data_IF_358877324836
#
_entry.id   IF_358877324836
#
_cell.length_a   1.000
_cell.length_b   1.000
_cell.length_c   1.000
_cell.angle_alpha   90.00
_cell.angle_beta   90.00
_cell.angle_gamma   90.00
#
_symmetry.space_group_name_H-M   'P 1'
#
loop_
_entity.id
_entity.type
_entity.pdbx_description
1 polymer ?
#
# COMPACT_ATOMS: atom_id res chain seq x y z
N UNK A 1 -7.20 -5.02 -4.71
CA UNK A 1 -6.61 -6.18 -5.52
C UNK A 1 -5.80 -7.08 -4.89
N UNK A 2 -5.56 -8.30 -4.51
CA UNK A 2 -4.52 -9.06 -3.63
C UNK A 2 -3.77 -9.33 -4.25
N UNK A 3 -2.39 -8.87 -3.69
CA UNK A 3 -0.94 -9.69 -4.52
C UNK A 3 -0.14 -10.05 -2.94
N UNK A 4 0.31 -11.48 -3.49
CA UNK A 4 0.47 -11.90 -2.65
C UNK A 4 2.50 -12.12 -3.06
N UNK A 5 3.02 -12.02 -2.24
CA UNK A 5 4.86 -12.66 -2.64
C UNK A 5 5.17 -13.90 -3.10
N UNK A 6 3.99 -14.57 -3.31
CA UNK A 6 4.09 -16.11 -4.26
C UNK A 6 3.49 -15.72 -5.24
N UNK A 7 2.40 -14.85 -5.50
CA UNK A 7 2.34 -14.89 -6.77
C UNK A 7 3.07 -13.61 -7.82
N UNK A 8 4.04 -12.83 -6.86
CA UNK A 8 4.27 -11.55 -7.82
C UNK A 8 6.20 -12.09 -7.91
N UNK A 9 6.65 -13.01 -7.33
CA UNK A 9 7.73 -13.96 -7.35
C UNK A 9 9.32 -12.55 -7.03
N UNK A 10 9.84 -12.64 -7.98
CA UNK A 10 11.38 -12.16 -7.58
C UNK A 10 10.91 -10.65 -7.80
N UNK A 11 11.41 -9.44 -6.44
CA UNK A 11 10.81 -7.98 -6.93
C UNK A 11 9.72 -8.05 -6.00
N UNK A 12 9.74 -8.54 -5.54
CA UNK A 12 8.45 -8.09 -4.15
C UNK A 12 8.84 -7.07 -3.52
N UNK A 13 8.53 -5.87 -3.35
CA UNK A 13 8.66 -4.35 -2.18
C UNK A 13 8.68 -4.17 -0.96
N UNK A 14 7.89 -5.60 -0.28
CA UNK A 14 7.26 -5.37 1.09
C UNK A 14 7.60 -6.20 1.84
N UNK A 15 7.92 -5.74 3.06
CA UNK A 15 8.16 -6.34 3.87
C UNK A 15 7.35 -7.74 4.63
N UNK A 16 6.08 -7.89 4.57
CA UNK A 16 5.12 -7.88 4.58
C UNK A 16 5.17 -9.02 3.27
N UNK A 17 4.63 -10.77 3.85
CA UNK A 17 4.33 -11.59 2.66
C UNK A 17 3.40 -11.74 1.56
N UNK A 18 2.41 -10.59 1.75
CA UNK A 18 0.87 -10.06 1.60
C UNK A 18 0.43 -9.01 1.61
N UNK A 19 -0.35 -8.35 0.70
CA UNK A 19 -1.04 -6.96 0.93
C UNK A 19 -1.51 -7.14 0.04
N UNK A 20 -2.91 -6.41 0.42
CA UNK A 20 -4.55 -5.91 -0.38
C UNK A 20 -4.14 -4.26 -0.47
N UNK A 21 -4.51 -4.21 -1.91
CA UNK A 21 -4.52 -2.48 -2.31
C UNK A 21 -5.60 -2.58 -2.03
N UNK A 22 -6.56 -1.58 -1.64
CA UNK A 22 -7.49 -0.77 -1.56
C UNK A 22 -7.91 0.83 -1.35
N UNK A 23 -8.75 1.47 -1.96
CA UNK A 23 -8.79 3.17 -1.80
C UNK A 23 -9.57 2.78 -0.68
N UNK A 24 -9.22 4.43 0.15
CA UNK A 24 -10.38 4.46 1.63
C UNK A 24 -11.29 5.74 0.64
N UNK A 25 -12.43 5.64 1.40
CA UNK A 25 -13.81 5.97 1.07
C UNK A 25 -14.06 7.96 2.47
N UNK A 26 -12.67 7.20 3.14
CA UNK A 26 -12.68 8.75 3.78
C UNK A 26 -12.34 9.88 3.34
N UNK A 27 -12.87 10.88 3.92
CA UNK A 27 -12.76 12.34 3.28
C UNK A 27 -10.75 12.60 2.92
N UNK A 28 -10.40 13.34 1.90
CA UNK A 28 -9.46 13.24 1.40
C UNK A 28 -8.93 12.08 1.03
N UNK A 29 -9.57 11.12 1.00
CA UNK A 29 -9.05 9.72 0.95
C UNK A 29 -8.11 9.34 -0.67
N UNK A 30 -7.04 8.85 0.32
CA UNK A 30 -6.02 7.84 -0.71
C UNK A 30 -6.03 6.04 -0.56
N UNK A 31 -5.14 5.39 -0.86
CA UNK A 31 -4.98 4.05 -1.52
C UNK A 31 -3.58 3.55 -0.30
N UNK A 32 -4.50 2.41 0.44
CA UNK A 32 -3.82 2.00 1.46
C UNK A 32 -3.67 0.62 0.77
N UNK A 33 -2.14 -0.05 1.53
CA UNK A 33 -1.93 -1.45 1.89
C UNK A 33 -2.49 -2.47 3.06
N UNK A 34 -3.75 -3.17 2.93
CA UNK A 34 -3.88 -4.26 3.81
C UNK A 34 -2.77 -5.28 4.06
N UNK A 35 -1.61 -5.14 5.11
CA UNK A 35 -1.19 -6.01 5.14
C UNK A 35 -0.91 -7.61 6.41
N UNK A 36 -0.58 -8.62 5.95
CA UNK A 36 -0.84 -9.63 6.70
C UNK A 36 -0.55 -9.62 8.08
N UNK A 37 -0.03 -8.66 8.91
CA UNK A 37 -0.24 -8.43 9.95
C UNK A 37 -1.50 -7.97 10.63
N UNK A 38 -2.69 -7.86 10.14
CA UNK A 38 -3.62 -7.44 9.99
C UNK A 38 -3.92 -5.69 9.83
N UNK A 39 -3.11 -4.71 9.30
CA UNK A 39 -2.66 -3.89 9.59
C UNK A 39 -2.98 -2.87 8.54
N UNK A 40 -3.43 -1.86 8.55
CA UNK A 40 -3.28 -0.77 7.17
C UNK A 40 -2.08 0.28 6.96
N UNK A 41 -1.25 0.34 6.23
CA UNK A 41 -0.78 1.53 5.76
C UNK A 41 -1.16 2.23 5.13
N UNK A 42 -0.69 3.41 4.97
CA UNK A 42 -1.09 4.79 3.48
C UNK A 42 0.23 4.15 2.89
N UNK A 43 -0.43 3.66 1.09
CA UNK A 43 0.16 4.34 0.00
C UNK A 43 0.45 5.54 -0.63
N UNK A 44 -0.31 5.94 -0.47
CA UNK A 44 -0.60 7.13 -1.44
C UNK A 44 -1.77 8.13 -1.27
N UNK A 45 -1.93 9.34 -0.99
CA UNK A 45 -3.00 10.50 -0.79
C UNK A 45 -2.46 10.60 0.99
N UNK A 46 -4.16 10.92 1.70
CA UNK A 46 -4.50 11.42 2.71
C UNK A 46 -5.39 10.52 3.15
N UNK A 47 -5.67 9.74 4.42
CA UNK A 47 -6.12 9.39 4.95
C UNK A 47 -6.62 9.91 6.41
N UNK A 48 -7.80 10.84 6.50
CA UNK A 48 -8.14 11.81 8.22
C UNK A 48 -9.17 10.85 8.46
N UNK A 49 -8.73 9.52 8.89
CA UNK A 49 -9.25 8.61 9.81
C UNK A 49 -8.70 8.03 10.96
N UNK A 50 -8.45 8.74 11.83
CA UNK A 50 -7.82 7.92 13.39
C UNK A 50 -8.33 6.70 13.79
N UNK A 51 -6.91 6.15 13.58
CA UNK A 51 -6.85 4.69 13.98
C UNK A 51 -7.13 3.73 12.69
N UNK A 52 -7.58 4.38 11.73
CA UNK A 52 -7.12 3.65 10.08
C UNK A 52 -6.03 3.23 9.48
N UNK A 53 -5.08 3.87 9.37
CA UNK A 53 -3.50 3.70 9.30
C UNK A 53 -2.81 3.25 10.15
N UNK A 54 -1.81 2.64 10.42
CA UNK A 54 -1.06 2.48 11.73
C UNK A 54 -0.07 3.20 10.56
N UNK A 55 0.47 3.29 9.77
CA UNK A 55 1.52 4.37 9.37
C UNK A 55 1.73 4.44 7.75
N UNK A 56 3.09 4.76 6.92
CA UNK A 56 2.98 5.52 6.00
C UNK A 56 3.64 3.61 5.55
N UNK A 57 3.40 3.22 4.13
CA UNK A 57 3.63 2.32 3.92
C UNK A 57 5.30 2.06 3.28
N UNK A 58 5.59 2.86 2.66
CA UNK A 58 6.96 3.87 2.10
C UNK A 58 8.01 3.40 3.59
N UNK A 59 7.57 3.53 4.58
CA UNK A 59 8.35 3.84 5.66
C UNK A 59 8.48 2.40 6.16
N UNK A 60 7.26 1.88 6.75
CA UNK A 60 7.03 0.75 7.44
C UNK A 60 7.14 -0.61 6.76
N UNK A 61 6.50 -0.57 5.38
CA UNK A 61 6.54 -1.86 5.21
C UNK A 61 7.28 -2.03 3.38
N UNK A 62 7.89 -0.99 2.96
CA UNK A 62 8.51 -1.10 1.91
C UNK A 62 10.19 -1.91 2.28
N UNK A 63 10.80 -3.08 1.70
CA UNK A 63 11.84 -3.44 1.98
C UNK A 63 13.19 -2.64 0.89
N UNK A 64 12.86 -1.43 0.42
CA UNK A 64 14.11 -1.10 -0.07
C UNK A 64 15.19 -1.54 -0.96
N UNK A 65 14.82 -2.88 -1.94
CA UNK A 65 15.06 -3.31 -2.81
C UNK A 65 14.67 -3.50 -4.04
N UNK A 66 13.64 -3.11 -4.71
CA UNK A 66 13.34 -2.86 -5.79
C UNK A 66 12.48 -1.25 -6.05
N UNK A 67 12.87 -0.06 -6.32
CA UNK A 67 12.80 1.36 -6.34
C UNK A 67 11.11 0.81 -7.70
N UNK A 68 11.81 0.68 -8.84
CA UNK A 68 10.78 -0.05 -9.80
C UNK A 68 9.43 -0.32 -9.68
N UNK A 69 9.46 -1.70 -8.50
CA UNK A 69 8.64 -2.44 -8.40
C UNK A 69 7.21 -1.43 -7.67
N UNK A 70 8.83 -0.92 -6.72
CA UNK A 70 7.26 0.37 -5.81
C UNK A 70 6.84 1.12 -6.14
N UNK A 71 7.52 1.81 -7.48
CA UNK A 71 6.90 3.20 -8.15
C UNK A 71 5.52 2.66 -8.86
N UNK A 72 5.82 1.27 -9.73
CA UNK A 72 4.83 0.88 -9.95
C UNK A 72 3.35 0.52 -8.85
N UNK A 73 3.43 0.22 -7.87
CA UNK A 73 2.52 0.34 -6.96
C UNK A 73 2.04 1.54 -6.14
N UNK A 74 2.66 2.58 -6.18
CA UNK A 74 2.44 3.61 -6.15
C UNK A 74 1.69 4.45 -7.13
N UNK A 75 2.11 4.50 -8.56
CA UNK A 75 0.86 4.79 -9.52
C UNK A 75 -0.57 3.77 -9.71
N UNK A 76 -0.11 2.64 -9.50
CA UNK A 76 -1.19 1.62 -9.37
C UNK A 76 -2.27 2.38 -7.92
N UNK A 77 -1.72 2.65 -6.77
CA UNK A 77 -2.45 3.44 -6.01
C UNK A 77 -3.30 4.76 -6.15
N UNK A 78 -2.85 5.69 -6.92
CA UNK A 78 -2.90 6.69 -7.38
C UNK A 78 -4.08 6.22 -8.62
N UNK A 79 -3.97 5.61 -9.50
CA UNK A 79 -4.64 4.84 -10.18
C UNK A 79 -6.29 4.28 -9.72
N UNK A 80 -5.99 3.92 -8.62
CA UNK A 80 -7.11 3.27 -7.36
C UNK A 80 -7.82 4.60 -7.02
N UNK A 81 -7.25 5.35 -6.52
CA UNK A 81 -7.26 6.30 -5.92
C UNK A 81 -7.22 7.75 -6.51
N UNK A 82 -7.86 8.56 -7.60
CA UNK A 82 -7.96 9.68 -8.33
C UNK A 82 -8.63 10.67 -7.52
N UNK A 83 -7.64 11.27 -6.60
CA UNK A 83 -8.27 12.04 -5.71
C UNK A 83 -7.79 12.02 -4.31
N UNK A 84 -6.83 11.53 -3.46
CA UNK A 84 -6.21 11.58 -2.35
C UNK A 84 -5.61 12.89 -2.01
#
# INVERSE_FOLDING_TARGET
>A
MIATRASWGKGWPWKTSDVVMACSDAVNGGAYLAAADGENYLLTGTIARAGFVKGNAGVALWDMKDEGAYAEWLDAGEKLCPGG
#
